data_IF_035863993911
#
_entry.id   IF_035863993911
#
_cell.length_a   1.000
_cell.length_b   1.000
_cell.length_c   1.000
_cell.angle_alpha   90.00
_cell.angle_beta   90.00
_cell.angle_gamma   90.00
#
_symmetry.space_group_name_H-M   'P 1'
#
loop_
_entity.id
_entity.type
_entity.pdbx_description
1 polymer ?
#
# COMPACT_ATOMS: atom_id res chain seq x y z
N UNK A 1 -2.96 -28.38 -7.02
CA UNK A 1 -1.63 -27.47 -6.25
C UNK A 1 -1.92 -26.03 -5.50
N UNK A 2 -3.19 -25.98 -5.25
CA UNK A 2 -3.57 -24.43 -3.90
C UNK A 2 -3.72 -24.98 -2.62
N UNK A 3 -3.86 -25.98 -2.49
CA UNK A 3 -4.09 -26.25 -0.80
C UNK A 3 -2.68 -26.47 0.14
N UNK A 4 -1.65 -26.79 -0.90
CA UNK A 4 -0.23 -25.96 0.03
C UNK A 4 0.21 -25.28 0.01
N UNK A 5 -0.57 -23.68 -0.41
CA UNK A 5 0.07 -22.77 -0.01
C UNK A 5 -0.59 -21.87 0.94
N UNK A 6 -1.92 -22.08 1.66
CA UNK A 6 -2.31 -21.92 2.49
C UNK A 6 -1.45 -22.46 4.10
N UNK A 7 -1.45 -24.23 3.95
CA UNK A 7 -0.55 -24.37 4.87
C UNK A 7 0.91 -23.56 5.56
N UNK A 8 1.27 -23.14 4.31
CA UNK A 8 2.94 -22.28 4.57
C UNK A 8 2.06 -21.26 5.51
N UNK A 9 1.31 -19.99 4.89
CA UNK A 9 1.03 -19.31 5.27
C UNK A 9 0.43 -19.37 6.97
N UNK A 10 0.06 -20.13 6.94
CA UNK A 10 -0.38 -20.72 8.74
C UNK A 10 0.68 -21.26 9.72
N UNK A 11 1.72 -21.83 9.04
CA UNK A 11 2.88 -21.89 9.52
C UNK A 11 3.88 -20.96 9.77
N UNK A 12 4.02 -19.95 8.87
CA UNK A 12 4.34 -18.61 9.18
C UNK A 12 4.66 -18.25 10.18
N UNK A 13 2.92 -17.44 10.74
CA UNK A 13 2.04 -16.89 11.41
C UNK A 13 2.18 -17.65 12.71
N UNK A 14 2.43 -18.57 12.87
CA UNK A 14 2.68 -19.42 14.07
C UNK A 14 4.17 -19.17 14.04
N UNK A 15 5.12 -19.31 13.66
CA UNK A 15 6.56 -19.42 13.99
C UNK A 15 6.57 -18.00 14.35
N UNK A 16 6.78 -16.61 13.67
CA UNK A 16 6.39 -15.28 13.93
C UNK A 16 5.51 -15.29 15.49
N UNK A 17 4.79 -15.63 15.68
CA UNK A 17 3.97 -15.89 17.43
C UNK A 17 4.46 -16.40 18.38
N UNK A 18 5.64 -17.68 18.12
CA UNK A 18 6.25 -17.92 19.20
C UNK A 18 7.43 -17.40 19.13
N UNK A 19 8.17 -17.11 18.26
CA UNK A 19 9.43 -15.77 18.84
C UNK A 19 9.13 -14.96 18.90
N UNK A 20 8.15 -14.23 18.80
CA UNK A 20 7.64 -13.16 19.37
C UNK A 20 7.07 -13.08 20.93
N UNK A 21 7.15 -14.02 21.37
CA UNK A 21 6.36 -14.52 22.49
C UNK A 21 7.89 -14.65 23.61
N UNK A 22 8.84 -15.27 22.60
CA UNK A 22 9.85 -15.84 23.46
C UNK A 22 10.76 -14.89 23.79
N UNK A 23 10.93 -13.56 22.78
CA UNK A 23 11.14 -12.48 23.20
C UNK A 23 10.95 -11.55 24.13
N UNK A 24 9.93 -11.68 24.16
CA UNK A 24 9.34 -11.12 24.92
C UNK A 24 9.27 -11.42 26.74
N UNK A 25 9.18 -12.73 26.69
CA UNK A 25 9.05 -13.72 27.89
C UNK A 25 11.14 -13.60 28.56
N UNK A 26 11.83 -13.45 27.50
CA UNK A 26 13.25 -13.26 27.85
C UNK A 26 13.35 -11.55 28.33
N UNK A 27 13.07 -10.80 27.53
CA UNK A 27 13.28 -9.23 28.34
C UNK A 27 12.29 -9.23 29.47
N UNK A 28 10.80 -9.51 29.64
CA UNK A 28 10.45 -9.24 30.58
C UNK A 28 11.25 -10.19 32.19
N UNK A 29 11.27 -11.32 32.20
CA UNK A 29 12.43 -12.05 33.12
C UNK A 29 13.32 -10.83 33.60
N UNK A 30 14.32 -10.50 32.64
CA UNK A 30 15.38 -9.74 33.24
C UNK A 30 14.74 -8.50 34.28
N UNK A 31 13.60 -8.29 34.34
CA UNK A 31 13.06 -6.69 34.56
C UNK A 31 12.35 -7.00 36.42
N UNK A 32 11.85 -8.28 36.90
CA UNK A 32 11.25 -8.06 37.79
C UNK A 32 11.96 -9.47 39.24
N UNK A 33 10.92 -8.94 40.21
CA UNK A 33 11.64 -9.77 41.24
C UNK A 33 10.46 -11.23 41.53
N UNK A 34 11.23 -11.84 42.35
CA UNK A 34 10.47 -13.49 42.45
C UNK A 34 9.00 -13.44 42.30
N UNK A 35 8.22 -13.51 43.46
CA UNK A 35 6.82 -13.27 42.84
C UNK A 35 6.13 -12.76 41.99
N UNK A 36 7.09 -11.77 41.06
CA UNK A 36 6.22 -11.14 39.31
C UNK A 36 6.84 -12.70 38.70
N UNK A 37 7.56 -12.82 38.76
CA UNK A 37 8.32 -13.62 37.60
C UNK A 37 7.16 -15.17 38.15
N UNK A 38 6.71 -15.59 39.07
CA UNK A 38 5.65 -16.69 38.99
C UNK A 38 4.56 -16.29 38.36
N UNK A 39 3.58 -14.79 38.35
CA UNK A 39 3.28 -14.45 37.62
C UNK A 39 3.06 -14.29 36.35
N UNK A 40 3.91 -13.69 35.77
CA UNK A 40 4.55 -13.55 34.31
C UNK A 40 4.75 -14.83 33.58
N UNK A 41 4.82 -15.70 34.10
CA UNK A 41 5.12 -17.39 33.48
C UNK A 41 3.86 -17.53 33.62
N UNK A 42 3.01 -17.86 34.59
CA UNK A 42 1.85 -18.09 35.17
C UNK A 42 1.11 -17.25 33.55
N UNK A 43 0.84 -16.35 33.46
CA UNK A 43 0.27 -15.02 32.28
C UNK A 43 0.95 -15.90 30.73
N UNK A 44 1.99 -16.04 30.76
CA UNK A 44 3.27 -16.71 29.27
C UNK A 44 2.18 -18.05 29.13
N UNK A 45 1.92 -18.86 30.23
CA UNK A 45 1.33 -20.25 29.97
C UNK A 45 0.02 -20.10 29.27
N UNK A 46 -0.80 -19.11 30.14
CA UNK A 46 -2.72 -18.96 29.74
C UNK A 46 -2.07 -18.02 28.40
N UNK A 47 -1.64 -17.36 27.98
CA UNK A 47 -1.95 -16.56 26.91
C UNK A 47 -1.27 -18.00 25.52
N UNK A 48 -0.32 -18.98 25.83
CA UNK A 48 -0.31 -19.91 24.37
C UNK A 48 -0.64 -21.13 25.04
N UNK A 49 -1.60 -21.31 25.84
CA UNK A 49 -2.90 -22.23 26.08
C UNK A 49 -3.50 -21.49 25.36
N UNK A 50 -4.14 -20.39 25.03
CA UNK A 50 -5.24 -19.67 23.94
C UNK A 50 -4.91 -19.98 22.73
N UNK A 51 -3.41 -19.71 22.18
CA UNK A 51 -3.33 -19.71 20.72
C UNK A 51 -3.35 -21.00 20.52
N UNK A 52 -2.81 -22.13 21.48
CA UNK A 52 -3.21 -23.36 20.78
C UNK A 52 -4.50 -23.72 20.85
N UNK A 53 -5.38 -23.16 21.44
CA UNK A 53 -7.27 -23.41 21.78
C UNK A 53 -7.39 -23.49 20.41
N UNK A 54 -7.38 -21.34 20.29
CA UNK A 54 -7.51 -21.11 18.82
C UNK A 54 -7.05 -21.88 17.20
N UNK A 55 -5.94 -22.54 17.26
CA UNK A 55 -5.07 -23.42 16.05
C UNK A 55 -5.88 -24.58 15.85
N UNK A 56 -6.71 -24.87 17.15
CA UNK A 56 -7.47 -26.46 17.10
C UNK A 56 -9.13 -26.36 16.98
N UNK A 57 -9.70 -24.92 17.50
CA UNK A 57 -11.04 -24.20 16.62
C UNK A 57 -10.51 -23.52 15.87
N UNK A 58 -10.87 -23.93 14.07
CA UNK A 58 -10.60 -23.39 12.85
C UNK A 58 -11.95 -22.34 12.88
N UNK A 59 -11.28 -20.91 13.31
CA UNK A 59 -12.44 -19.96 12.94
C UNK A 59 -12.60 -20.32 11.75
N UNK A 60 -14.19 -19.92 11.48
CA UNK A 60 -15.08 -19.86 11.17
C UNK A 60 -14.39 -19.11 9.76
N UNK A 61 -13.42 -18.80 8.93
CA UNK A 61 -13.34 -17.49 8.29
C UNK A 61 -14.82 -17.57 7.08
N UNK A 62 -15.59 -16.85 7.81
CA UNK A 62 -16.46 -16.29 6.54
C UNK A 62 -15.94 -15.15 5.71
N UNK A 63 -14.97 -15.59 5.05
CA UNK A 63 -15.07 -14.97 3.73
C UNK A 63 -15.77 -13.91 3.42
N UNK A 64 -15.64 -12.85 3.60
CA UNK A 64 -16.79 -11.76 3.59
C UNK A 64 -17.43 -12.77 1.83
N UNK A 65 -18.71 -12.69 1.73
CA UNK A 65 -19.23 -12.44 0.63
C UNK A 65 -19.84 -11.92 0.32
N UNK A 66 -18.68 -10.83 -0.12
CA UNK A 66 -18.57 -9.73 -1.38
C UNK A 66 -18.68 -10.90 -2.30
N UNK A 67 -19.78 -11.06 -2.71
CA UNK A 67 -20.02 -11.34 -4.25
C UNK A 67 -19.13 -10.62 -5.31
N UNK A 68 -18.21 -10.87 -5.40
CA UNK A 68 -16.90 -10.37 -6.49
C UNK A 68 -17.83 -11.11 -7.19
N UNK A 69 -17.98 -10.48 -8.67
CA UNK A 69 -18.83 -11.18 -9.61
C UNK A 69 -18.06 -12.37 -9.70
N UNK A 70 -18.48 -13.58 -10.00
CA UNK A 70 -17.64 -15.05 -10.26
C UNK A 70 -17.03 -15.00 -11.20
N UNK A 71 -15.59 -15.67 -10.84
CA UNK A 71 -13.99 -15.74 -11.83
C UNK A 71 -14.42 -15.43 -13.55
N UNK A 72 -15.40 -15.21 -14.05
CA UNK A 72 -15.75 -14.41 -15.52
C UNK A 72 -16.24 -13.10 -15.13
N UNK A 73 -16.27 -12.34 -14.78
CA UNK A 73 -16.15 -11.31 -14.02
C UNK A 73 -15.05 -10.28 -13.65
N UNK A 74 -14.07 -10.29 -14.68
CA UNK A 74 -12.90 -9.56 -14.82
C UNK A 74 -13.87 -7.89 -15.10
N UNK A 75 -13.66 -7.41 -14.00
CA UNK A 75 -13.38 -5.89 -13.82
C UNK A 75 -13.58 -5.42 -15.60
N UNK A 76 -14.12 -4.74 -16.04
CA UNK A 76 -13.82 -4.33 -17.65
C UNK A 76 -12.76 -3.55 -17.48
N UNK A 77 -11.79 -3.87 -18.30
CA UNK A 77 -10.78 -2.48 -18.61
C UNK A 77 -11.35 -1.68 -18.59
N UNK A 78 -10.95 -0.51 -17.81
CA UNK A 78 -11.06 0.65 -18.29
C UNK A 78 -10.57 1.21 -19.66
N UNK A 79 -11.37 2.19 -20.64
CA UNK A 79 -11.07 2.58 -21.87
C UNK A 79 -9.68 3.12 -21.63
N UNK A 80 -9.12 2.88 -22.74
CA UNK A 80 -7.70 3.39 -22.51
C UNK A 80 -7.95 5.08 -22.97
N UNK A 81 -7.95 5.72 -21.83
CA UNK A 81 -7.47 7.00 -21.97
C UNK A 81 -6.36 7.75 -22.05
N UNK A 82 -5.33 8.18 -23.07
CA UNK A 82 -4.33 8.60 -22.84
C UNK A 82 -4.42 10.59 -22.67
N UNK A 83 -3.64 10.55 -21.04
CA UNK A 83 -4.27 12.57 -20.97
C UNK A 83 -3.12 12.99 -21.55
N UNK A 84 -3.69 14.31 -21.20
CA UNK A 84 -3.53 15.26 -21.96
C UNK A 84 -1.90 15.56 -21.24
N UNK A 85 -0.57 15.63 -21.66
CA UNK A 85 0.96 15.70 -21.36
C UNK A 85 1.22 16.60 -21.94
N UNK A 86 2.28 17.32 -21.40
CA UNK A 86 3.95 17.95 -21.80
C UNK A 86 4.80 16.96 -22.55
N UNK A 87 4.91 17.11 -23.83
CA UNK A 87 5.65 16.78 -24.18
C UNK A 87 7.27 17.07 -24.24
N UNK A 88 7.44 18.24 -24.51
CA UNK A 88 8.56 19.35 -24.42
C UNK A 88 8.17 20.61 -24.31
N UNK A 89 9.38 21.93 -24.46
CA UNK A 89 9.32 22.91 -24.24
C UNK A 89 10.47 23.77 -24.98
N UNK A 90 9.94 25.01 -25.67
CA UNK A 90 11.06 25.56 -26.34
C UNK A 90 11.38 26.83 -25.70
N UNK A 91 12.74 26.86 -25.71
CA UNK A 91 13.26 28.23 -25.19
C UNK A 91 13.52 29.01 -26.60
N UNK A 92 12.92 30.05 -26.46
CA UNK A 92 13.26 31.64 -27.61
C UNK A 92 14.67 32.05 -27.35
N UNK A 93 15.65 32.05 -27.99
CA UNK A 93 17.17 32.55 -28.01
C UNK A 93 17.42 33.63 -27.65
N UNK A 94 16.21 34.95 -27.97
CA UNK A 94 16.02 36.29 -28.17
C UNK A 94 15.34 36.78 -26.71
N UNK A 95 14.19 36.03 -26.31
CA UNK A 95 13.89 35.73 -25.23
C UNK A 95 13.80 35.19 -24.01
N UNK A 96 14.52 34.64 -23.24
CA UNK A 96 14.79 33.37 -22.52
C UNK A 96 13.46 33.43 -21.53
N UNK A 97 12.79 34.51 -21.18
CA UNK A 97 11.31 34.51 -20.25
C UNK A 97 10.32 34.33 -21.17
N UNK A 98 10.47 33.78 -22.36
CA UNK A 98 9.52 33.50 -23.20
C UNK A 98 9.68 32.02 -23.48
N UNK A 99 8.77 31.02 -22.63
CA UNK A 99 8.64 29.50 -23.04
C UNK A 99 7.70 29.01 -23.66
N UNK A 100 7.75 28.77 -24.90
CA UNK A 100 6.43 28.07 -25.26
C UNK A 100 7.06 26.38 -25.04
N UNK A 101 5.58 25.61 -24.93
CA UNK A 101 4.93 24.48 -24.10
C UNK A 101 4.73 23.49 -25.36
N UNK A 102 5.01 22.49 -25.93
CA UNK A 102 4.44 21.37 -26.30
C UNK A 102 3.39 20.72 -25.74
N UNK A 103 2.28 20.65 -26.09
CA UNK A 103 1.57 19.61 -25.46
C UNK A 103 0.46 18.72 -26.30
N UNK A 104 0.53 17.23 -25.67
CA UNK A 104 -0.17 16.35 -26.15
C UNK A 104 -1.76 16.47 -25.71
N UNK A 105 -2.58 16.88 -27.14
CA UNK A 105 -3.96 16.03 -26.22
C UNK A 105 -4.44 14.71 -26.16
N UNK A 106 -3.41 14.08 -26.68
CA UNK A 106 -3.95 12.49 -26.24
C UNK A 106 -4.95 11.83 -26.71
N UNK A 107 -6.01 11.28 -25.95
CA UNK A 107 -7.10 10.73 -27.12
C UNK A 107 -8.13 11.17 -26.50
N UNK A 108 -8.10 11.98 -25.86
CA UNK A 108 -9.56 13.22 -25.43
C UNK A 108 -9.55 14.03 -26.17
N UNK A 109 -10.96 13.92 -26.59
CA UNK A 109 -11.55 15.14 -27.97
C UNK A 109 -12.26 15.74 -27.17
N UNK A 110 -10.86 17.06 -27.01
CA UNK A 110 -11.49 18.37 -25.82
C UNK A 110 -11.55 19.21 -26.95
N UNK A 111 -12.42 20.26 -26.28
CA UNK A 111 -12.50 21.19 -26.88
C UNK A 111 -11.76 22.74 -26.66
N UNK A 112 -10.95 22.69 -27.57
CA UNK A 112 -10.01 23.93 -28.36
C UNK A 112 -9.81 24.67 -26.22
N UNK A 113 -10.97 25.63 -26.24
CA UNK A 113 -11.05 26.14 -24.57
C UNK A 113 -10.79 25.50 -23.54
N UNK A 114 -11.04 24.20 -23.26
CA UNK A 114 -10.91 23.28 -22.70
C UNK A 114 -9.40 22.50 -22.37
N UNK A 115 -9.12 22.38 -23.37
CA UNK A 115 -7.46 21.75 -23.59
C UNK A 115 -6.44 23.11 -23.13
N UNK A 116 -6.91 24.03 -23.50
CA UNK A 116 -6.15 25.46 -23.56
C UNK A 116 -5.99 25.64 -21.22
N UNK A 117 -7.49 25.34 -20.77
CA UNK A 117 -7.25 25.53 -19.39
C UNK A 117 -6.66 24.57 -18.84
N UNK A 118 -6.69 23.00 -19.16
CA UNK A 118 -5.59 22.35 -18.96
C UNK A 118 -4.47 22.27 -18.53
N UNK A 119 -4.33 22.97 -20.28
CA UNK A 119 -2.68 23.20 -20.49
C UNK A 119 -1.81 23.99 -19.92
N UNK A 120 -2.93 24.84 -19.40
CA UNK A 120 -2.55 25.97 -18.40
C UNK A 120 -2.13 25.49 -16.90
N UNK A 121 -2.97 24.88 -16.59
CA UNK A 121 -3.03 23.99 -15.33
C UNK A 121 -1.70 22.74 -15.34
N UNK A 122 -1.20 22.51 -16.46
CA UNK A 122 0.09 21.47 -16.18
C UNK A 122 1.07 22.68 -16.28
N UNK A 123 0.68 23.64 -17.26
CA UNK A 123 2.31 24.64 -17.12
C UNK A 123 2.37 24.99 -15.35
N UNK A 124 1.56 25.58 -14.90
CA UNK A 124 1.43 25.96 -13.14
C UNK A 124 2.20 24.85 -12.44
N UNK A 125 1.78 23.56 -12.76
CA UNK A 125 2.08 22.34 -11.80
C UNK A 125 3.70 22.25 -12.43
N UNK A 126 4.18 22.02 -13.18
CA UNK A 126 5.53 22.26 -13.68
C UNK A 126 6.59 23.21 -13.13
N UNK A 127 5.69 24.41 -13.42
CA UNK A 127 6.85 25.66 -12.43
C UNK A 127 6.50 25.73 -11.34
N UNK A 128 5.64 24.92 -10.31
CA UNK A 128 5.26 24.96 -8.94
C UNK A 128 6.77 23.58 -8.74
N UNK A 129 6.45 22.54 -9.66
CA UNK A 129 7.68 21.41 -9.53
C UNK A 129 8.91 22.18 -9.42
N UNK A 130 9.34 22.79 -10.26
CA UNK A 130 10.66 23.39 -10.18
C UNK A 130 10.75 24.11 -9.16
N UNK A 131 9.91 25.00 -8.55
CA UNK A 131 9.94 25.85 -7.03
C UNK A 131 10.10 25.00 -5.73
N UNK A 132 9.96 23.40 -5.52
CA UNK A 132 10.01 22.53 -4.31
C UNK A 132 11.19 22.74 -4.40
N UNK A 133 11.84 22.92 -2.98
CA UNK A 133 13.37 22.31 -2.41
C UNK A 133 13.00 20.80 -2.45
N UNK A 134 14.45 20.27 -3.50
CA UNK A 134 14.70 19.05 -2.44
C UNK A 134 15.03 18.93 -1.24
N UNK A 135 13.99 18.39 -0.62
CA UNK A 135 15.07 18.04 0.71
C UNK A 135 15.62 16.66 0.79
N UNK A 136 16.80 17.61 1.43
CA UNK A 136 18.36 16.45 1.39
C UNK A 136 17.57 15.16 2.13
#
# INVERSE_FOLDING_TARGET
MAVLRDFRGCLDICQLGVYTLYVNNYILNRQFGGTMRTLIKLLSLWIAVIFTFETIFSNNVLAQTISLPGIASSVGLSESIQPVMIRGMKLNPENGLNISFIIDSGSTVVDEAELQKESEKLIKYFLAALTIPEKD
#
